data_IF_782891636925
#
_entry.id   IF_782891636925
#
_cell.length_a   1.000
_cell.length_b   1.000
_cell.length_c   1.000
_cell.angle_alpha   90.00
_cell.angle_beta   90.00
_cell.angle_gamma   90.00
#
_symmetry.space_group_name_H-M   'P 1'
#
loop_
_entity.id
_entity.type
_entity.pdbx_description
1 polymer ?
#
# COMPACT_ATOMS: atom_id res chain seq x y z
N UNK A 1 -55.50 -43.28 -57.61
CA UNK A 1 -54.73 -42.63 -56.89
C UNK A 1 -54.96 -42.25 -55.51
N UNK A 2 -54.71 -43.10 -54.76
CA UNK A 2 -54.56 -42.26 -53.04
C UNK A 2 -54.06 -43.97 -52.09
N UNK A 3 -52.96 -44.09 -52.27
CA UNK A 3 -51.94 -44.72 -51.70
C UNK A 3 -51.85 -44.43 -50.08
N UNK A 4 -52.15 -44.76 -49.17
CA UNK A 4 -52.03 -44.36 -47.95
C UNK A 4 -51.11 -45.02 -47.03
N UNK A 5 -49.85 -44.99 -47.23
CA UNK A 5 -48.31 -45.14 -46.21
C UNK A 5 -48.66 -45.15 -44.74
N UNK A 6 -48.56 -46.26 -44.24
CA UNK A 6 -48.74 -45.82 -42.71
C UNK A 6 -47.21 -46.23 -41.97
N UNK A 7 -46.62 -45.96 -42.73
CA UNK A 7 -45.47 -46.55 -42.62
C UNK A 7 -44.18 -45.00 -42.95
N UNK A 8 -44.63 -43.92 -43.20
CA UNK A 8 -44.08 -42.60 -43.21
C UNK A 8 -44.55 -41.88 -41.31
N UNK A 9 -43.30 -42.40 -40.62
CA UNK A 9 -43.42 -41.76 -39.38
C UNK A 9 -42.30 -40.29 -39.20
N UNK A 10 -42.48 -39.19 -38.50
CA UNK A 10 -41.91 -38.13 -38.45
C UNK A 10 -41.39 -38.05 -36.87
N UNK A 11 -40.18 -38.07 -36.84
CA UNK A 11 -39.69 -37.82 -35.88
C UNK A 11 -39.08 -36.42 -35.53
N UNK A 12 -39.93 -35.87 -33.80
CA UNK A 12 -39.34 -34.29 -34.21
C UNK A 12 -38.01 -34.32 -32.68
N UNK A 13 -37.28 -33.61 -32.47
CA UNK A 13 -36.49 -32.99 -31.27
C UNK A 13 -36.88 -31.71 -30.93
N UNK A 14 -36.70 -31.42 -29.47
CA UNK A 14 -36.40 -30.43 -29.25
C UNK A 14 -34.87 -29.64 -29.07
N UNK A 15 -34.30 -28.92 -29.97
CA UNK A 15 -32.93 -28.45 -29.34
C UNK A 15 -32.29 -28.64 -27.47
N UNK A 16 -31.17 -28.76 -27.36
CA UNK A 16 -30.82 -28.81 -26.35
C UNK A 16 -30.03 -27.26 -25.75
N UNK A 17 -29.59 -27.22 -24.60
CA UNK A 17 -28.52 -25.67 -24.58
C UNK A 17 -27.62 -26.39 -23.31
N UNK A 18 -26.31 -25.87 -23.26
CA UNK A 18 -25.32 -26.40 -22.35
C UNK A 18 -24.60 -25.23 -22.02
N UNK A 19 -24.52 -24.85 -20.52
CA UNK A 19 -23.74 -23.48 -20.12
C UNK A 19 -23.20 -24.11 -18.86
N UNK A 20 -23.35 -22.76 -18.13
CA UNK A 20 -23.07 -22.12 -16.99
C UNK A 20 -21.97 -21.07 -16.54
N UNK A 21 -20.79 -21.88 -15.82
CA UNK A 21 -20.07 -20.81 -14.83
C UNK A 21 -19.08 -21.14 -15.12
N UNK A 22 -17.84 -19.76 -15.04
CA UNK A 22 -16.05 -19.84 -14.70
C UNK A 22 -15.95 -18.92 -13.57
N UNK A 23 -15.49 -19.56 -12.59
CA UNK A 23 -14.79 -18.69 -11.39
C UNK A 23 -13.64 -18.61 -10.95
N UNK A 24 -13.23 -17.57 -10.38
CA UNK A 24 -12.03 -17.93 -9.59
C UNK A 24 -12.28 -18.63 -7.99
N UNK A 25 -11.63 -19.92 -8.06
CA UNK A 25 -11.35 -20.92 -6.59
C UNK A 25 -10.11 -20.24 -6.15
N UNK A 26 -11.01 -19.35 -4.77
CA UNK A 26 -9.65 -19.08 -4.05
C UNK A 26 -8.97 -19.70 -3.05
N UNK A 27 -9.78 -20.72 -2.80
CA UNK A 27 -9.17 -21.15 -1.82
C UNK A 27 -8.55 -22.90 -2.31
N UNK A 28 -8.87 -23.48 -3.87
CA UNK A 28 -8.43 -24.12 -4.62
C UNK A 28 -8.81 -25.42 -3.93
N UNK A 29 -10.20 -25.67 -3.59
CA UNK A 29 -11.24 -27.04 -3.26
C UNK A 29 -11.48 -27.39 -4.04
N UNK A 30 -11.53 -26.61 -5.34
CA UNK A 30 -12.48 -27.25 -6.79
C UNK A 30 -13.80 -27.14 -6.95
N UNK A 31 -14.70 -26.66 -6.02
CA UNK A 31 -15.78 -26.41 -5.96
C UNK A 31 -16.22 -24.63 -5.58
N UNK A 32 -17.29 -24.61 -6.33
CA UNK A 32 -17.62 -22.74 -6.71
C UNK A 32 -18.59 -23.08 -4.85
N UNK A 33 -17.85 -21.90 -4.36
CA UNK A 33 -18.23 -21.74 -2.88
C UNK A 33 -19.07 -19.95 -3.11
N UNK A 34 -19.73 -19.29 -2.42
CA UNK A 34 -20.34 -18.22 -2.06
C UNK A 34 -18.92 -16.79 -2.42
N UNK A 35 -17.61 -17.23 -1.92
CA UNK A 35 -16.61 -16.63 -2.14
C UNK A 35 -15.96 -16.31 -2.95
N UNK A 36 -16.44 -17.42 -4.34
CA UNK A 36 -15.90 -17.03 -5.45
C UNK A 36 -16.65 -16.25 -6.04
N UNK A 37 -15.15 -15.49 -7.27
CA UNK A 37 -16.14 -14.75 -8.39
C UNK A 37 -15.81 -15.22 -9.62
N UNK A 38 -16.95 -14.52 -10.53
CA UNK A 38 -16.93 -14.44 -11.69
C UNK A 38 -15.96 -14.00 -12.31
N UNK A 39 -15.39 -15.39 -13.38
CA UNK A 39 -14.02 -14.53 -14.19
C UNK A 39 -14.83 -14.28 -15.79
N UNK A 40 -14.64 -12.92 -16.19
CA UNK A 40 -15.07 -12.79 -17.79
C UNK A 40 -14.23 -13.26 -18.55
N UNK A 41 -14.48 -13.02 -20.00
CA UNK A 41 -13.42 -13.14 -21.05
C UNK A 41 -13.03 -14.40 -21.37
N UNK A 42 -13.40 -15.07 -21.02
CA UNK A 42 -12.55 -16.98 -20.60
C UNK A 42 -13.17 -17.62 -22.22
N UNK A 43 -12.27 -17.64 -22.82
CA UNK A 43 -13.12 -18.51 -24.06
C UNK A 43 -13.22 -19.79 -24.16
N UNK A 44 -14.65 -19.84 -24.33
CA UNK A 44 -14.71 -21.55 -24.07
C UNK A 44 -15.63 -22.03 -25.66
N UNK A 45 -14.60 -22.94 -26.03
CA UNK A 45 -14.56 -23.69 -27.22
C UNK A 45 -15.95 -25.41 -26.60
N UNK A 46 -17.24 -25.36 -27.16
CA UNK A 46 -17.46 -26.42 -28.02
C UNK A 46 -17.02 -28.20 -28.81
N UNK A 47 -16.91 -28.61 -28.10
CA UNK A 47 -16.12 -30.03 -29.17
C UNK A 47 -17.87 -30.90 -29.30
N UNK A 48 -18.44 -31.11 -30.67
CA UNK A 48 -19.01 -32.17 -30.76
C UNK A 48 -18.49 -33.67 -31.49
N UNK A 49 -18.32 -34.59 -31.20
CA UNK A 49 -17.66 -36.06 -31.52
C UNK A 49 -16.25 -35.62 -32.03
N UNK A 50 -16.04 -35.01 -30.99
CA UNK A 50 -14.06 -34.59 -31.11
C UNK A 50 -13.78 -33.41 -31.93
N UNK A 51 -14.38 -32.91 -32.45
CA UNK A 51 -14.15 -31.73 -33.74
C UNK A 51 -14.83 -30.49 -32.63
N UNK A 52 -13.93 -29.15 -32.90
CA UNK A 52 -14.43 -28.13 -32.37
C UNK A 52 -15.73 -27.23 -33.33
N UNK A 53 -16.78 -27.02 -32.87
CA UNK A 53 -18.00 -26.46 -33.16
C UNK A 53 -18.63 -25.44 -33.58
N UNK A 54 -18.16 -24.68 -32.24
CA UNK A 54 -18.46 -23.17 -31.40
C UNK A 54 -17.61 -22.51 -30.50
N UNK A 55 -17.76 -21.40 -30.44
CA UNK A 55 -16.60 -20.65 -29.34
C UNK A 55 -17.64 -19.75 -29.01
N UNK A 56 -17.85 -18.98 -27.23
CA UNK A 56 -18.04 -18.19 -27.00
C UNK A 56 -16.93 -17.64 -26.02
N UNK A 57 -17.45 -16.46 -25.31
CA UNK A 57 -16.66 -16.18 -23.96
C UNK A 57 -17.19 -15.83 -22.69
N UNK A 58 -16.61 -16.29 -21.57
CA UNK A 58 -18.02 -15.76 -20.50
C UNK A 58 -18.14 -14.42 -20.30
N UNK A 59 -19.24 -13.83 -19.41
CA UNK A 59 -19.87 -12.45 -19.79
C UNK A 59 -19.41 -12.11 -18.06
N UNK A 60 -20.03 -10.89 -17.69
CA UNK A 60 -19.53 -10.02 -16.98
C UNK A 60 -19.58 -10.81 -15.28
N UNK A 61 -20.91 -11.61 -15.52
CA UNK A 61 -21.47 -12.41 -14.44
C UNK A 61 -20.48 -13.68 -14.69
N UNK A 62 -19.34 -13.87 -14.77
CA UNK A 62 -18.96 -15.80 -15.18
C UNK A 62 -19.34 -16.70 -16.21
N UNK A 63 -20.91 -16.16 -16.93
CA UNK A 63 -21.79 -17.16 -17.82
C UNK A 63 -21.29 -17.11 -18.90
N UNK A 64 -21.35 -18.67 -19.63
CA UNK A 64 -20.96 -18.88 -21.05
C UNK A 64 -22.18 -19.86 -20.92
N UNK A 65 -22.80 -19.80 -22.54
CA UNK A 65 -24.12 -20.72 -22.84
C UNK A 65 -23.71 -21.26 -24.42
N UNK A 66 -23.71 -22.53 -24.70
CA UNK A 66 -24.42 -22.85 -26.23
C UNK A 66 -25.80 -23.34 -26.12
N UNK A 67 -26.53 -22.56 -27.13
CA UNK A 67 -28.19 -23.04 -27.57
C UNK A 67 -28.43 -23.83 -28.56
N UNK A 68 -29.40 -24.64 -29.25
CA UNK A 68 -29.33 -25.33 -30.50
C UNK A 68 -28.79 -26.21 -30.57
N UNK A 69 -28.62 -26.98 -29.63
CA UNK A 69 -27.77 -28.29 -29.55
C UNK A 69 -28.36 -29.49 -29.65
N UNK A 70 -28.22 -30.30 -31.19
CA UNK A 70 -28.59 -31.75 -31.41
C UNK A 70 -28.68 -32.84 -29.76
N UNK A 71 -29.60 -33.04 -30.04
CA UNK A 71 -29.92 -34.35 -28.58
C UNK A 71 -29.50 -35.44 -28.84
N UNK A 72 -29.14 -36.15 -27.96
CA UNK A 72 -29.16 -37.59 -28.67
C UNK A 72 -27.76 -38.36 -28.37
N UNK A 73 -27.66 -39.87 -28.52
CA UNK A 73 -26.28 -40.68 -28.15
C UNK A 73 -25.36 -40.50 -29.50
N UNK A 74 -25.62 -40.08 -30.37
CA UNK A 74 -24.76 -40.00 -31.73
C UNK A 74 -24.50 -38.67 -31.41
N UNK A 75 -24.42 -37.26 -30.75
CA UNK A 75 -24.01 -36.00 -30.44
C UNK A 75 -23.56 -36.39 -29.16
N UNK A 76 -22.34 -36.71 -28.94
CA UNK A 76 -21.47 -36.37 -27.80
C UNK A 76 -20.76 -35.16 -28.00
N UNK A 77 -21.22 -34.10 -26.69
CA UNK A 77 -20.26 -32.95 -26.36
C UNK A 77 -19.23 -33.17 -25.34
N UNK A 78 -18.69 -32.24 -25.40
CA UNK A 78 -17.55 -31.44 -24.55
C UNK A 78 -17.16 -30.25 -24.55
N UNK A 79 -17.00 -29.75 -23.43
CA UNK A 79 -16.31 -27.84 -23.03
C UNK A 79 -15.15 -27.85 -22.86
N UNK A 80 -14.30 -26.84 -23.51
CA UNK A 80 -12.81 -26.86 -23.56
C UNK A 80 -12.71 -25.10 -23.11
N UNK A 81 -12.34 -25.22 -21.55
CA UNK A 81 -11.93 -23.72 -21.35
C UNK A 81 -10.43 -23.51 -21.57
N UNK A 82 -9.99 -22.11 -22.63
CA UNK A 82 -8.61 -21.67 -22.28
C UNK A 82 -8.61 -21.40 -21.23
N UNK A 83 -6.96 -21.87 -20.47
CA UNK A 83 -6.66 -20.73 -19.61
C UNK A 83 -6.77 -19.51 -19.09
N UNK A 84 -6.77 -18.87 -18.41
CA UNK A 84 -6.54 -17.64 -18.20
C UNK A 84 -5.09 -17.06 -17.71
N UNK A 85 -5.12 -15.86 -18.56
CA UNK A 85 -3.65 -15.47 -18.29
C UNK A 85 -3.16 -15.27 -16.63
N UNK A 86 -1.89 -15.55 -16.17
CA UNK A 86 -1.80 -15.68 -14.91
C UNK A 86 -2.43 -16.78 -13.68
N UNK A 87 -3.69 -17.45 -14.23
CA UNK A 87 -4.26 -18.26 -13.32
C UNK A 87 -4.15 -19.75 -13.63
N UNK A 88 -4.59 -20.79 -12.65
CA UNK A 88 -4.18 -22.02 -12.96
C UNK A 88 -5.73 -22.85 -13.06
N UNK A 89 -5.99 -23.71 -13.48
CA UNK A 89 -7.18 -24.62 -13.22
C UNK A 89 -6.91 -25.63 -12.18
N UNK A 90 -8.15 -25.59 -11.44
CA UNK A 90 -8.20 -26.10 -10.08
C UNK A 90 -8.68 -27.65 -9.80
N UNK A 91 -8.59 -28.40 -9.02
CA UNK A 91 -8.79 -29.47 -9.22
C UNK A 91 -10.57 -29.91 -10.12
N UNK A 92 -10.54 -30.89 -11.04
CA UNK A 92 -11.63 -31.50 -11.71
C UNK A 92 -12.87 -32.31 -10.72
N UNK A 93 -13.87 -32.28 -11.14
CA UNK A 93 -14.57 -33.26 -10.39
C UNK A 93 -14.84 -33.29 -8.57
N UNK A 94 -14.91 -32.39 -8.56
CA UNK A 94 -14.39 -32.53 -6.77
C UNK A 94 -15.84 -31.55 -6.05
N UNK A 95 -16.78 -32.48 -5.29
CA UNK A 95 -18.51 -32.17 -4.72
C UNK A 95 -19.46 -32.63 -5.72
N UNK A 96 -19.93 -31.58 -5.50
CA UNK A 96 -21.92 -31.90 -6.19
C UNK A 96 -21.48 -31.32 -8.09
N UNK A 97 -21.81 -31.80 -8.52
CA UNK A 97 -21.76 -31.89 -10.14
C UNK A 97 -21.75 -30.44 -10.68
N UNK A 98 -23.09 -30.03 -9.98
CA UNK A 98 -23.76 -28.36 -10.35
C UNK A 98 -22.87 -27.46 -9.18
N UNK A 99 -21.69 -27.76 -9.07
CA UNK A 99 -20.94 -26.58 -7.84
C UNK A 99 -19.45 -26.43 -8.36
N UNK A 100 -18.95 -27.66 -8.47
CA UNK A 100 -17.57 -28.51 -8.91
C UNK A 100 -16.94 -27.96 -10.59
N UNK A 101 -15.49 -28.00 -10.11
CA UNK A 101 -14.84 -27.60 -11.79
C UNK A 101 -14.93 -28.62 -12.68
N UNK A 102 -15.32 -28.94 -14.30
CA UNK A 102 -14.98 -30.02 -14.69
C UNK A 102 -13.92 -29.87 -16.00
N UNK A 103 -13.35 -28.73 -15.64
CA UNK A 103 -12.07 -28.53 -16.50
C UNK A 103 -11.09 -29.29 -16.27
N UNK A 104 -10.49 -30.51 -17.00
CA UNK A 104 -9.27 -31.04 -16.48
C UNK A 104 -8.11 -30.04 -16.91
N UNK A 105 -7.15 -30.17 -15.36
CA UNK A 105 -6.15 -29.48 -14.86
C UNK A 105 -5.09 -29.14 -16.40
N UNK A 106 -4.71 -29.95 -17.08
CA UNK A 106 -4.04 -30.16 -17.56
C UNK A 106 -4.16 -29.42 -19.39
N UNK A 107 -5.70 -29.93 -19.98
CA UNK A 107 -5.96 -30.23 -21.43
C UNK A 107 -7.10 -29.02 -20.91
N UNK A 108 -7.80 -28.47 -19.82
CA UNK A 108 -8.85 -27.81 -19.98
C UNK A 108 -10.39 -28.32 -20.58
N UNK A 109 -10.39 -29.74 -20.70
CA UNK A 109 -11.67 -30.43 -21.39
C UNK A 109 -12.22 -30.65 -19.84
N UNK A 110 -13.82 -30.71 -20.24
CA UNK A 110 -14.85 -31.35 -19.16
C UNK A 110 -14.68 -32.29 -19.55
N UNK A 111 -15.21 -33.83 -18.89
CA UNK A 111 -15.72 -34.71 -19.39
C UNK A 111 -16.58 -34.84 -20.64
N UNK A 112 -17.23 -36.06 -21.59
CA UNK A 112 -17.87 -36.08 -22.68
C UNK A 112 -19.19 -36.51 -22.32
N UNK A 113 -20.52 -35.59 -22.21
CA UNK A 113 -21.60 -35.91 -22.22
C UNK A 113 -22.71 -36.10 -23.25
N UNK A 114 -23.64 -36.29 -23.45
CA UNK A 114 -25.01 -36.34 -24.44
C UNK A 114 -25.90 -35.86 -23.73
N UNK A 115 -26.68 -35.03 -24.87
CA UNK A 115 -28.14 -34.25 -23.98
C UNK A 115 -29.14 -34.73 -24.52
N UNK A 116 -29.94 -34.60 -23.58
CA UNK A 116 -31.89 -35.12 -23.90
C UNK A 116 -32.20 -33.90 -24.37
N UNK A 117 -33.42 -34.18 -25.60
CA UNK A 117 -34.71 -33.40 -25.81
C UNK A 117 -35.01 -32.51 -24.87
N UNK A 118 -34.89 -31.03 -25.52
CA UNK A 118 -35.16 -30.19 -24.71
C UNK A 118 -34.06 -29.64 -23.57
N UNK A 119 -33.09 -30.77 -23.28
CA UNK A 119 -32.07 -30.51 -21.82
C UNK A 119 -31.66 -29.22 -21.94
N UNK A 120 -31.61 -28.42 -21.03
CA UNK A 120 -30.70 -27.33 -20.37
C UNK A 120 -29.91 -27.62 -19.24
N UNK A 121 -28.60 -28.14 -19.43
CA UNK A 121 -27.46 -28.78 -18.86
C UNK A 121 -26.46 -27.22 -18.58
N UNK A 122 -26.50 -26.91 -16.99
CA UNK A 122 -25.93 -25.93 -16.49
C UNK A 122 -25.28 -26.71 -14.79
N UNK A 123 -24.36 -27.55 -15.46
CA UNK A 123 -23.63 -28.44 -14.73
C UNK A 123 -21.98 -28.32 -15.41
N UNK A 124 -21.71 -27.98 -16.57
CA UNK A 124 -20.18 -27.97 -16.88
C UNK A 124 -19.69 -26.65 -16.29
N UNK A 125 -18.50 -26.44 -15.84
CA UNK A 125 -18.41 -25.31 -14.65
C UNK A 125 -16.58 -25.05 -15.01
N UNK A 126 -16.37 -24.56 -14.61
CA UNK A 126 -14.26 -24.50 -14.62
C UNK A 126 -14.03 -23.42 -13.40
N UNK A 127 -13.09 -23.97 -12.65
CA UNK A 127 -12.68 -23.01 -11.74
C UNK A 127 -11.18 -22.93 -12.42
N UNK A 128 -10.59 -21.59 -11.58
CA UNK A 128 -9.90 -21.48 -11.58
C UNK A 128 -8.56 -20.20 -10.64
N UNK A 129 -7.50 -20.49 -10.08
CA UNK A 129 -7.14 -19.91 -9.10
C UNK A 129 -5.39 -19.19 -9.27
N UNK A 130 -5.11 -18.00 -8.93
CA UNK A 130 -4.26 -17.59 -8.83
C UNK A 130 -3.06 -18.34 -8.12
N UNK A 131 -1.69 -18.72 -8.57
CA UNK A 131 -1.16 -19.57 -8.13
C UNK A 131 0.36 -18.61 -7.35
N UNK A 132 0.16 -17.68 -7.05
CA UNK A 132 1.02 -16.73 -7.17
C UNK A 132 0.26 -15.77 -5.83
N UNK A 133 1.46 -14.97 -5.07
CA UNK A 133 1.10 -14.21 -4.00
C UNK A 133 1.79 -12.77 -4.24
N UNK A 134 1.47 -11.44 -3.52
CA UNK A 134 2.15 -10.37 -3.70
C UNK A 134 2.01 -9.67 -2.72
N UNK A 135 2.84 -8.22 -2.23
CA UNK A 135 2.74 -7.79 -1.30
C UNK A 135 3.06 -6.52 -1.46
N UNK A 136 3.29 -5.28 -0.88
CA UNK A 136 3.71 -3.69 -0.92
C UNK A 136 2.75 -3.00 -0.27
N UNK A 137 3.14 -1.69 -0.62
CA UNK A 137 1.93 -0.48 -0.49
C UNK A 137 2.76 0.93 -0.09
N UNK A 138 2.72 1.60 1.03
CA UNK A 138 2.85 2.94 0.52
C UNK A 138 4.59 3.47 1.68
N UNK A 139 4.86 4.19 0.52
CA UNK A 139 6.33 5.14 1.41
C UNK A 139 5.56 6.61 1.61
N UNK A 140 6.26 7.15 3.17
CA UNK A 140 5.66 8.43 3.45
C UNK A 140 6.13 9.60 3.92
N UNK A 141 6.03 10.76 3.87
CA UNK A 141 6.72 11.52 5.03
C UNK A 141 6.19 11.13 6.02
N UNK A 142 6.58 10.92 7.06
CA UNK A 142 5.72 11.44 8.20
C UNK A 142 6.09 12.38 9.03
N UNK A 143 4.96 13.38 8.94
CA UNK A 143 5.53 15.34 9.31
C UNK A 143 6.14 15.54 10.67
N UNK A 144 5.27 14.17 11.74
CA UNK A 144 5.50 14.21 13.02
C UNK A 144 6.39 13.48 13.50
N UNK A 145 7.23 12.28 13.09
CA UNK A 145 8.14 11.36 13.14
C UNK A 145 7.55 10.14 14.62
N UNK A 146 6.37 10.23 14.40
CA UNK A 146 5.69 9.61 15.13
C UNK A 146 5.49 8.32 14.51
N UNK A 147 5.49 7.18 13.53
CA UNK A 147 5.58 6.41 12.79
C UNK A 147 3.93 5.87 12.14
N UNK A 148 3.13 6.61 12.71
CA UNK A 148 2.30 6.46 12.01
C UNK A 148 2.06 7.04 10.36
N UNK A 149 0.69 6.66 9.92
CA UNK A 149 0.07 7.38 8.82
C UNK A 149 -0.25 8.83 8.74
N UNK A 150 -0.88 9.70 9.07
CA UNK A 150 -1.68 10.60 9.50
C UNK A 150 -1.75 11.23 9.18
N UNK A 151 -3.06 12.00 8.78
CA UNK A 151 -4.16 12.99 7.91
C UNK A 151 -3.16 13.84 7.47
N UNK A 152 -3.07 14.07 6.51
CA UNK A 152 -1.52 15.14 5.71
C UNK A 152 -0.28 14.71 5.38
N UNK A 153 0.27 13.04 5.94
CA UNK A 153 0.97 12.83 5.33
C UNK A 153 1.64 12.72 3.72
N UNK A 154 2.19 12.66 3.42
CA UNK A 154 2.53 13.09 1.78
C UNK A 154 2.98 11.69 1.31
N UNK A 155 3.38 11.21 0.04
CA UNK A 155 3.93 9.96 -0.53
C UNK A 155 5.16 10.73 -0.67
N UNK A 156 6.09 9.46 -0.71
CA UNK A 156 7.51 9.97 -0.70
C UNK A 156 7.98 9.34 -2.52
N UNK A 157 8.19 9.87 -3.55
CA UNK A 157 8.47 8.77 -5.17
C UNK A 157 9.78 8.78 -4.99
N UNK A 158 10.32 7.36 -5.80
CA UNK A 158 11.62 7.09 -6.29
C UNK A 158 12.24 7.07 -5.33
N UNK A 159 11.76 5.99 -3.89
CA UNK A 159 12.61 5.70 -2.94
C UNK A 159 12.78 4.36 -3.48
N UNK A 160 14.18 3.55 -3.67
CA UNK A 160 14.46 2.43 -3.50
C UNK A 160 13.98 0.95 -2.35
N UNK A 161 12.91 -0.09 -3.31
CA UNK A 161 12.69 -0.90 -2.93
C UNK A 161 13.04 -1.83 -2.91
N UNK A 162 13.51 -2.92 -1.80
CA UNK A 162 14.35 -4.48 -2.01
C UNK A 162 13.57 -5.61 -1.68
N UNK A 163 13.12 -6.51 -2.19
CA UNK A 163 12.70 -7.75 -2.17
C UNK A 163 14.13 -8.77 -1.72
N UNK A 164 13.73 -9.23 -0.36
CA UNK A 164 14.87 -10.35 0.14
C UNK A 164 13.74 -11.68 0.38
N UNK A 165 14.64 -12.87 -0.07
CA UNK A 165 14.19 -14.10 0.64
C UNK A 165 15.18 -15.22 0.68
N UNK A 166 15.61 -15.56 2.25
CA UNK A 166 16.33 -16.30 2.95
C UNK A 166 17.76 -15.19 2.58
N UNK A 167 17.60 -14.18 2.77
CA UNK A 167 18.49 -13.03 3.04
C UNK A 167 19.09 -12.29 1.45
N UNK A 168 18.56 -12.85 0.59
CA UNK A 168 19.11 -13.07 -0.65
C UNK A 168 18.36 -11.85 -1.28
N UNK A 169 18.54 -10.55 -2.04
CA UNK A 169 17.41 -9.83 -2.77
C UNK A 169 17.26 -10.78 -4.58
N UNK A 170 16.10 -10.59 -4.27
CA UNK A 170 15.23 -11.56 -5.49
C UNK A 170 14.50 -10.67 -6.35
N UNK A 171 14.41 -9.40 -5.91
CA UNK A 171 13.55 -8.21 -6.69
C UNK A 171 13.80 -7.01 -6.11
N UNK A 172 13.81 -6.05 -7.08
CA UNK A 172 13.60 -4.32 -6.87
C UNK A 172 12.74 -4.04 -7.35
N UNK A 173 11.94 -2.36 -6.47
CA UNK A 173 10.80 -1.59 -7.35
C UNK A 173 11.59 -0.41 -6.72
N UNK A 174 10.84 0.83 -6.98
CA UNK A 174 11.05 2.11 -7.06
C UNK A 174 9.39 2.47 -6.59
N UNK A 175 8.83 3.25 -5.80
CA UNK A 175 8.37 3.82 -5.25
C UNK A 175 7.51 4.46 -6.75
N UNK A 176 6.46 4.73 -6.98
CA UNK A 176 5.96 5.42 -8.03
C UNK A 176 5.33 6.94 -7.23
N UNK A 177 4.88 8.24 -8.12
CA UNK A 177 4.40 9.80 -8.08
C UNK A 177 3.11 9.43 -6.93
N UNK A 178 2.45 8.21 -6.46
CA UNK A 178 1.81 8.29 -5.29
C UNK A 178 2.23 7.73 -4.23
N UNK A 179 3.96 7.53 -4.04
CA UNK A 179 4.45 6.76 -2.93
C UNK A 179 4.25 5.38 -2.46
N UNK A 180 3.71 4.69 -3.80
CA UNK A 180 2.67 2.98 -4.08
C UNK A 180 4.12 2.17 -4.53
N UNK A 181 4.46 1.49 -4.07
CA UNK A 181 4.82 0.07 -4.52
C UNK A 181 4.55 -1.39 -4.45
N UNK A 182 4.89 -2.45 -5.02
CA UNK A 182 4.21 -3.60 -5.40
C UNK A 182 5.34 -4.55 -5.80
N UNK A 183 5.31 -5.87 -5.19
CA UNK A 183 5.76 -7.01 -5.68
C UNK A 183 4.82 -8.16 -6.22
N UNK A 184 4.46 -8.28 -7.02
CA UNK A 184 3.46 -9.55 -7.78
C UNK A 184 4.41 -10.57 -8.26
N UNK A 185 3.86 -11.75 -7.94
CA UNK A 185 4.48 -13.29 -8.73
C UNK A 185 5.11 -13.94 -7.61
N UNK A 186 4.95 -13.34 -6.66
CA UNK A 186 5.42 -14.21 -5.41
C UNK A 186 4.80 -15.69 -5.40
N UNK A 187 5.81 -16.64 -4.50
CA UNK A 187 5.62 -18.07 -4.61
C UNK A 187 4.82 -17.87 -3.06
N UNK A 188 3.81 -18.52 -3.42
CA UNK A 188 3.13 -18.44 -1.27
C UNK A 188 3.71 -19.48 -0.46
N UNK A 189 3.66 -19.24 0.99
CA UNK A 189 4.73 -19.98 1.60
C UNK A 189 6.23 -19.86 2.23
N UNK A 190 6.75 -18.98 0.98
CA UNK A 190 8.16 -18.67 1.20
C UNK A 190 7.56 -16.92 2.09
N UNK A 191 9.05 -17.24 2.93
CA UNK A 191 8.98 -16.19 3.78
C UNK A 191 10.17 -14.38 3.20
N UNK A 192 9.52 -13.33 3.07
CA UNK A 192 10.33 -12.39 2.19
C UNK A 192 9.95 -11.32 3.53
N UNK A 193 11.30 -10.23 3.02
CA UNK A 193 11.56 -9.27 3.57
C UNK A 193 11.80 -7.91 2.67
N UNK A 194 11.15 -6.91 3.22
CA UNK A 194 11.36 -5.89 2.14
C UNK A 194 11.82 -4.85 2.66
N UNK A 195 13.46 -4.01 2.22
CA UNK A 195 14.28 -3.40 2.60
C UNK A 195 13.83 -1.97 1.92
N UNK A 196 13.66 -0.79 2.65
CA UNK A 196 13.50 0.42 2.38
C UNK A 196 15.05 1.02 2.42
N UNK A 197 15.05 1.41 1.14
CA UNK A 197 16.80 2.60 0.79
C UNK A 197 16.19 4.28 1.27
N UNK A 198 16.70 4.38 2.28
CA UNK A 198 16.91 6.02 3.07
C UNK A 198 16.39 6.95 1.53
N UNK A 199 15.40 7.94 1.62
CA UNK A 199 15.64 8.85 0.75
C UNK A 199 16.64 10.34 1.12
N UNK A 200 17.09 11.16 0.09
CA UNK A 200 18.31 11.79 0.71
C UNK A 200 17.54 13.02 1.16
N UNK A 201 18.24 13.23 2.22
CA UNK A 201 17.43 14.52 3.52
C UNK A 201 16.28 14.20 4.02
N UNK A 202 15.86 12.89 4.12
CA UNK A 202 15.40 12.03 5.21
C UNK A 202 15.86 11.33 6.45
N UNK A 203 15.21 11.08 7.18
CA UNK A 203 15.72 9.98 8.45
C UNK A 203 13.97 9.19 8.34
N UNK A 204 14.60 7.55 9.06
CA UNK A 204 13.59 7.06 9.35
C UNK A 204 12.96 7.36 10.80
N UNK A 205 11.61 7.10 10.11
CA UNK A 205 10.69 7.19 11.29
C UNK A 205 10.48 5.87 12.36
N UNK A 206 9.63 5.72 13.59
CA UNK A 206 9.68 4.81 14.16
C UNK A 206 8.61 3.77 13.66
N UNK A 207 9.28 2.53 13.93
CA UNK A 207 8.87 1.26 13.11
C UNK A 207 7.76 0.56 14.19
N UNK A 208 6.65 -0.62 13.48
CA UNK A 208 5.84 -0.81 14.49
C UNK A 208 5.19 -1.01 15.62
N UNK A 209 4.66 0.64 15.29
CA UNK A 209 3.90 1.47 16.88
C UNK A 209 2.46 0.74 16.72
N UNK A 210 1.92 0.49 15.56
CA UNK A 210 0.29 0.43 15.65
C UNK A 210 -0.37 1.44 15.76
N UNK A 211 -1.24 1.49 14.44
CA UNK A 211 -2.23 2.55 14.33
C UNK A 211 -3.23 2.36 15.59
N UNK A 212 -3.61 3.17 15.66
CA UNK A 212 -4.79 3.23 16.92
C UNK A 212 -5.98 2.78 15.52
N UNK A 213 -6.30 3.76 14.96
CA UNK A 213 -7.12 3.38 13.46
C UNK A 213 -7.20 2.81 12.31
N UNK A 214 -5.97 2.10 12.24
CA UNK A 214 -5.82 1.74 11.33
C UNK A 214 -4.84 0.62 11.19
N UNK A 215 -4.45 -0.03 12.60
CA UNK A 215 -3.60 -1.05 13.19
C UNK A 215 -2.41 -1.37 11.98
N UNK A 216 -1.98 -2.07 11.20
CA UNK A 216 -0.43 -2.40 10.37
C UNK A 216 -0.75 -1.90 9.68
N UNK A 217 -2.22 -1.68 8.88
CA UNK A 217 -1.96 -0.70 7.80
C UNK A 217 -1.91 0.48 7.41
N UNK A 218 -1.12 0.62 8.61
CA UNK A 218 -1.00 2.68 9.09
C UNK A 218 -0.29 2.83 10.10
N UNK A 219 1.44 1.95 9.95
CA UNK A 219 2.01 2.31 10.44
C UNK A 219 3.36 2.12 9.83
N UNK A 220 4.79 2.51 9.98
CA UNK A 220 5.77 2.08 9.44
C UNK A 220 6.61 0.62 9.91
N UNK A 221 6.62 -0.49 8.77
CA UNK A 221 7.50 -1.33 9.34
C UNK A 221 8.61 -1.48 9.26
N UNK A 222 9.61 -0.82 8.36
CA UNK A 222 10.68 -0.43 8.43
C UNK A 222 11.59 -0.29 9.62
N UNK A 223 12.57 -1.20 9.76
CA UNK A 223 13.10 -0.71 10.72
C UNK A 223 14.09 0.49 10.90
N UNK A 224 14.71 1.51 11.54
CA UNK A 224 15.24 2.79 11.55
C UNK A 224 16.68 2.48 11.09
N UNK A 225 17.49 1.63 11.73
CA UNK A 225 18.55 0.91 11.66
C UNK A 225 18.77 0.51 10.25
N UNK A 226 18.04 -0.06 10.27
CA UNK A 226 18.58 -1.48 8.63
C UNK A 226 17.78 -0.79 7.73
N UNK A 227 15.94 -0.68 7.61
CA UNK A 227 15.59 -0.38 6.58
C UNK A 227 15.22 -1.78 6.32
N UNK A 228 14.74 -2.76 7.14
CA UNK A 228 14.27 -3.51 6.90
C UNK A 228 12.97 -4.25 7.43
N UNK A 229 12.11 -4.85 6.97
CA UNK A 229 10.64 -5.07 7.55
C UNK A 229 11.16 -6.72 8.44
N UNK A 230 9.33 -6.75 9.02
CA UNK A 230 10.04 -8.47 9.43
C UNK A 230 9.78 -8.89 8.21
N UNK A 231 9.58 -10.60 8.47
CA UNK A 231 9.64 -11.35 7.34
C UNK A 231 7.93 -11.61 7.26
N UNK A 232 7.37 -12.17 6.26
CA UNK A 232 6.13 -12.24 5.82
C UNK A 232 5.94 -13.53 4.72
N UNK A 233 5.07 -14.15 5.07
CA UNK A 233 5.01 -15.33 4.57
C UNK A 233 3.42 -15.20 3.88
N UNK A 234 3.16 -15.54 3.03
CA UNK A 234 2.08 -15.23 2.00
C UNK A 234 1.61 -16.61 1.74
N UNK A 235 0.09 -16.13 1.58
CA UNK A 235 -0.82 -17.09 0.93
C UNK A 235 -0.97 -17.20 -0.41
N UNK A 236 -1.56 -18.30 -1.43
CA UNK A 236 -1.95 -18.37 -2.38
C UNK A 236 -2.91 -17.17 -2.38
N UNK A 237 -2.72 -16.55 -3.78
CA UNK A 237 -3.42 -15.47 -4.06
C UNK A 237 -3.88 -14.38 -2.82
N UNK A 238 -2.88 -14.22 -2.40
CA UNK A 238 -3.01 -13.05 -0.86
C UNK A 238 -2.25 -11.80 -1.87
N UNK A 239 -2.65 -11.00 -1.61
CA UNK A 239 -1.83 -9.24 -1.95
C UNK A 239 -1.99 -9.21 -0.35
N UNK A 240 -1.03 -8.56 0.51
CA UNK A 240 -0.46 -7.86 1.60
C UNK A 240 -0.65 -6.37 1.09
N UNK A 241 -1.12 -5.12 1.74
CA UNK A 241 -1.02 -4.20 1.55
C UNK A 241 -1.03 -3.26 3.26
N UNK A 242 -0.20 -4.02 3.59
CA UNK A 242 0.19 -3.49 5.04
C UNK A 242 1.72 -3.14 5.53
N UNK A 243 2.21 -3.07 3.96
CA UNK A 243 3.96 -2.87 3.84
C UNK A 243 4.88 -1.67 3.76
N UNK A 244 4.95 -0.84 4.40
CA UNK A 244 4.99 0.32 4.75
C UNK A 244 6.44 1.16 5.29
N UNK A 245 6.60 2.17 4.71
CA UNK A 245 7.66 2.85 5.23
C UNK A 245 7.77 4.57 5.27
N UNK A 246 7.66 4.96 7.17
CA UNK A 246 7.46 6.55 7.22
C UNK A 246 8.89 6.84 7.63
N UNK A 247 9.57 8.20 6.77
CA UNK A 247 10.11 8.91 6.75
C UNK A 247 10.12 10.34 7.28
N UNK A 248 10.86 10.72 7.88
CA UNK A 248 10.67 12.46 7.96
C UNK A 248 11.96 13.16 7.75
N UNK A 249 12.17 14.90 7.60
CA UNK A 249 12.84 15.56 7.50
C UNK A 249 13.46 16.17 8.56
N UNK A 250 14.74 15.90 9.30
CA UNK A 250 14.90 16.94 10.33
C UNK A 250 14.67 18.03 10.08
N UNK A 251 14.74 19.01 11.27
CA UNK A 251 13.97 20.15 11.12
C UNK A 251 15.18 21.05 11.96
N UNK A 252 15.04 22.83 12.17
CA UNK A 252 15.98 23.71 12.68
C UNK A 252 15.33 24.04 13.50
N UNK A 253 15.85 25.37 14.03
CA UNK A 253 15.89 26.33 15.01
C UNK A 253 16.63 27.30 15.46
N UNK A 254 16.37 28.36 15.15
CA UNK A 254 17.60 29.04 15.58
C UNK A 254 17.57 30.59 14.63
N UNK A 255 17.55 31.95 15.01
CA UNK A 255 17.87 33.11 14.21
C UNK A 255 18.40 33.82 15.23
N UNK A 256 18.36 35.22 15.76
CA UNK A 256 19.40 36.09 16.32
C UNK A 256 19.01 36.66 17.88
N UNK A 257 20.39 37.02 17.94
CA UNK A 257 20.16 37.76 19.26
C UNK A 257 20.69 39.18 19.26
N UNK A 258 19.92 40.36 20.04
CA UNK A 258 19.84 41.50 19.20
C UNK A 258 20.34 42.45 20.62
N UNK A 259 20.66 43.77 20.51
CA UNK A 259 20.99 44.71 21.43
C UNK A 259 19.74 45.85 21.04
N UNK A 260 18.64 45.79 22.08
CA UNK A 260 17.42 46.17 22.05
C UNK A 260 18.35 47.76 23.25
N UNK A 261 18.80 48.39 22.56
CA UNK A 261 18.93 49.87 23.03
C UNK A 261 17.67 50.54 23.81
N UNK A 262 16.48 50.44 23.28
CA UNK A 262 15.10 51.41 23.45
C UNK A 262 14.31 50.55 24.48
N UNK A 263 14.60 48.74 24.95
CA UNK A 263 13.95 48.29 25.46
C UNK A 263 12.61 47.70 25.70
N UNK A 264 12.33 48.10 23.99
CA UNK A 264 10.63 47.97 23.69
C UNK A 264 10.23 46.42 23.48
N UNK A 265 11.51 45.58 23.43
CA UNK A 265 11.32 44.15 22.96
C UNK A 265 11.35 43.77 21.84
N UNK A 266 11.06 44.76 20.69
CA UNK A 266 11.35 44.73 19.24
C UNK A 266 12.41 44.63 18.71
N UNK A 267 12.72 43.59 17.56
CA UNK A 267 14.38 43.63 17.33
C UNK A 267 13.91 44.90 16.16
N UNK A 268 14.25 46.39 16.39
CA UNK A 268 14.46 47.32 15.26
C UNK A 268 15.46 47.23 14.19
N UNK A 269 14.98 48.04 13.25
CA UNK A 269 16.11 48.69 12.32
C UNK A 269 17.24 49.50 13.23
N UNK A 270 18.20 49.11 12.98
CA UNK A 270 19.30 49.94 14.17
C UNK A 270 20.01 49.02 15.41
N UNK A 271 18.81 47.99 15.87
CA UNK A 271 19.89 47.01 16.73
C UNK A 271 20.98 46.49 16.22
N UNK A 272 21.91 46.04 16.90
CA UNK A 272 23.18 45.78 16.91
C UNK A 272 23.27 43.85 17.29
N UNK A 273 23.52 43.24 16.78
CA UNK A 273 23.33 41.69 16.66
C UNK A 273 24.69 41.41 18.29
N UNK A 274 24.41 40.60 19.15
CA UNK A 274 25.24 40.42 19.79
C UNK A 274 26.22 39.03 19.70
N UNK A 275 27.29 39.23 19.35
CA UNK A 275 28.19 37.73 19.36
C UNK A 275 28.54 37.05 20.61
N UNK A 276 28.80 36.02 20.54
CA UNK A 276 29.11 35.03 21.61
C UNK A 276 28.21 34.52 22.62
N UNK A 277 27.10 35.28 22.90
CA UNK A 277 25.83 34.82 23.81
C UNK A 277 26.07 33.34 23.87
N UNK A 278 25.79 32.62 24.85
CA UNK A 278 25.93 30.80 24.83
C UNK A 278 24.04 30.59 24.84
N UNK A 279 23.59 29.74 23.97
CA UNK A 279 22.69 29.15 23.94
C UNK A 279 22.70 27.94 24.06
N UNK A 280 21.61 27.48 24.85
CA UNK A 280 21.20 26.06 25.08
C UNK A 280 19.64 26.02 24.67
N UNK A 281 19.87 24.38 23.79
CA UNK A 281 18.57 23.52 23.56
C UNK A 281 18.61 22.81 24.39
N UNK A 282 17.16 22.50 25.14
CA UNK A 282 16.25 21.63 25.69
C UNK A 282 15.33 21.30 24.65
N UNK A 283 15.38 20.00 25.57
CA UNK A 283 14.02 18.77 24.94
C UNK A 283 13.49 18.03 26.16
N UNK A 284 12.19 18.36 26.17
CA UNK A 284 11.67 17.31 27.11
C UNK A 284 12.21 18.06 28.57
N UNK A 285 12.39 19.53 27.95
CA UNK A 285 12.78 20.24 30.08
C UNK A 285 14.43 19.60 29.78
N UNK A 286 14.94 18.92 29.49
CA UNK A 286 16.77 18.68 29.49
C UNK A 286 17.20 18.99 28.81
N UNK A 287 17.93 19.87 29.26
CA UNK A 287 19.32 20.19 28.13
C UNK A 287 20.08 19.16 27.57
N UNK A 288 20.19 19.67 26.06
CA UNK A 288 20.38 18.52 24.68
C UNK A 288 22.00 19.23 24.36
N UNK A 289 21.84 20.58 23.61
CA UNK A 289 22.99 21.01 23.24
C UNK A 289 23.31 22.36 23.66
N UNK A 290 24.47 23.39 23.17
CA UNK A 290 24.52 24.28 23.54
C UNK A 290 25.27 24.91 22.16
N UNK A 291 25.19 26.17 22.01
CA UNK A 291 26.32 26.77 20.51
C UNK A 291 26.36 28.44 21.49
N UNK A 292 27.14 28.93 20.49
CA UNK A 292 27.20 30.17 20.64
C UNK A 292 27.10 31.36 19.21
N UNK A 293 26.29 32.27 19.35
CA UNK A 293 26.13 33.30 18.45
C UNK A 293 27.10 33.61 17.95
N UNK A 294 26.80 33.90 16.55
CA UNK A 294 27.80 33.88 15.69
C UNK A 294 28.48 35.69 15.38
N UNK A 295 29.32 36.26 15.05
CA UNK A 295 29.76 37.74 14.72
C UNK A 295 28.27 38.37 14.04
N UNK A 296 27.63 38.44 13.28
CA UNK A 296 26.51 38.13 12.89
C UNK A 296 24.95 38.49 14.14
N UNK A 297 25.55 37.74 15.72
CA UNK A 297 24.45 37.91 16.14
C UNK A 297 23.48 35.85 15.98
N UNK A 298 23.76 35.79 15.47
CA UNK A 298 22.79 34.17 14.67
C UNK A 298 23.54 33.24 15.28
N UNK A 299 22.07 32.12 15.77
CA UNK A 299 22.76 30.74 16.33
C UNK A 299 21.61 30.01 15.44
N UNK A 300 22.20 28.90 15.46
CA UNK A 300 21.48 27.76 14.84
C UNK A 300 21.31 26.02 15.54
N UNK A 301 20.43 25.69 15.85
CA UNK A 301 20.39 24.13 15.78
C UNK A 301 19.62 23.13 15.06
N UNK A 302 20.52 22.23 14.22
CA UNK A 302 19.83 21.76 13.34
C UNK A 302 19.99 20.44 13.31
N UNK A 303 19.11 19.58 12.97
CA UNK A 303 19.10 17.91 12.91
C UNK A 303 18.39 17.41 13.88
N UNK A 304 16.75 18.03 13.83
CA UNK A 304 15.74 17.99 15.08
C UNK A 304 15.13 17.30 15.00
N UNK A 305 14.04 16.33 15.68
CA UNK A 305 13.04 15.64 15.34
C UNK A 305 12.06 16.06 15.56
N UNK A 306 10.93 16.04 14.61
CA UNK A 306 9.85 17.07 14.35
C UNK A 306 8.98 16.04 15.43
N UNK A 307 8.16 16.26 15.69
CA UNK A 307 6.55 16.00 16.30
C UNK A 307 6.01 16.29 18.19
N UNK A 308 5.11 15.81 18.25
CA UNK A 308 4.63 16.15 19.46
C UNK A 308 5.63 15.38 21.17
N UNK A 309 5.88 14.66 20.31
CA UNK A 309 6.75 13.63 21.84
C UNK A 309 8.30 14.63 22.08
N UNK A 310 8.65 15.55 20.85
CA UNK A 310 9.87 16.53 21.06
C UNK A 310 9.37 17.58 20.92
N UNK A 311 9.48 18.13 22.47
CA UNK A 311 9.47 19.49 22.98
C UNK A 311 10.51 20.28 23.16
N UNK A 312 10.60 21.22 22.04
CA UNK A 312 11.98 22.18 22.42
C UNK A 312 11.88 23.36 22.81
N UNK A 313 12.76 23.50 23.85
CA UNK A 313 12.74 25.14 24.54
C UNK A 313 14.10 25.37 24.21
N UNK A 314 14.81 27.02 23.32
CA UNK A 314 15.96 27.64 23.84
C UNK A 314 15.75 28.33 25.08
N UNK A 315 17.08 28.25 25.53
CA UNK A 315 17.72 29.53 26.53
C UNK A 315 18.96 30.29 26.40
N UNK A 316 18.61 31.38 26.73
CA UNK A 316 19.81 32.15 26.60
C UNK A 316 20.46 32.77 28.01
N UNK A 317 21.86 32.72 27.76
CA UNK A 317 22.19 33.63 29.19
C UNK A 317 22.94 34.55 28.92
N UNK A 318 22.62 35.76 29.48
CA UNK A 318 22.50 37.21 29.12
C UNK A 318 24.34 37.54 29.13
N UNK A 319 25.11 37.42 28.35
CA UNK A 319 26.72 38.13 28.55
C UNK A 319 26.68 39.05 29.47
N UNK A 320 27.76 39.10 29.88
CA UNK A 320 28.35 40.35 30.53
C UNK A 320 28.24 41.81 30.25
N UNK A 321 27.33 42.37 30.92
CA UNK A 321 26.66 43.93 31.84
C UNK A 321 25.36 43.84 29.95
N UNK A 322 24.93 42.96 29.79
CA UNK A 322 23.44 43.14 29.21
C UNK A 322 22.40 42.48 30.34
N UNK A 323 21.26 42.76 29.97
CA UNK A 323 20.40 42.25 30.92
C UNK A 323 18.65 42.03 29.81
N UNK A 324 18.45 41.13 30.18
CA UNK A 324 17.28 40.47 28.99
C UNK A 324 15.93 41.91 28.93
N UNK A 325 15.56 42.02 27.84
CA UNK A 325 14.63 43.04 27.15
C UNK A 325 13.18 42.06 27.56
N UNK A 326 11.72 43.01 27.17
CA UNK A 326 10.30 42.49 27.26
C UNK A 326 10.18 41.72 26.44
N UNK A 327 9.77 39.71 26.46
CA UNK A 327 9.49 39.01 25.76
C UNK A 327 8.29 38.92 25.66
N UNK A 328 8.10 38.57 24.38
CA UNK A 328 6.63 38.73 23.30
C UNK A 328 6.15 39.92 23.37
N UNK A 329 7.08 40.74 22.68
CA UNK A 329 6.08 41.93 22.59
C UNK A 329 6.78 42.17 20.73
N UNK A 330 5.20 42.13 20.14
CA UNK A 330 5.76 42.35 18.71
C UNK A 330 4.94 41.19 17.89
N UNK A 331 5.62 40.82 16.60
CA UNK A 331 5.74 39.97 15.74
C UNK A 331 6.79 38.91 15.76
N UNK A 332 6.24 37.74 16.23
CA UNK A 332 7.03 36.25 16.45
C UNK A 332 8.51 36.55 15.76
N UNK A 333 8.59 36.67 14.18
CA UNK A 333 9.87 36.82 14.11
C UNK A 333 10.72 38.34 13.94
N UNK A 334 10.43 39.30 14.83
CA UNK A 334 10.97 40.65 15.15
C UNK A 334 11.05 40.58 16.67
N UNK A 335 10.28 39.98 17.76
CA UNK A 335 10.83 40.08 18.98
C UNK A 335 11.04 39.54 19.51
N UNK A 336 11.53 40.04 21.07
CA UNK A 336 12.51 38.16 22.21
C UNK A 336 11.63 37.49 22.37
N UNK A 337 11.91 36.46 22.53
CA UNK A 337 11.09 35.24 22.93
C UNK A 337 11.44 34.47 24.42
N UNK A 338 12.82 35.14 25.11
CA UNK A 338 13.33 34.55 25.91
C UNK A 338 12.91 35.81 27.05
N UNK A 339 12.13 34.64 28.29
CA UNK A 339 11.64 35.08 29.50
C UNK A 339 12.35 35.99 30.14
N UNK A 340 12.47 37.17 30.21
CA UNK A 340 13.76 38.07 30.98
C UNK A 340 14.09 37.33 32.61
N UNK A 341 13.69 36.39 33.23
CA UNK A 341 13.79 35.98 34.26
C UNK A 341 14.53 34.96 34.49
N UNK A 342 13.81 33.84 33.27
CA UNK A 342 14.72 32.62 33.00
C UNK A 342 15.66 32.80 32.04
N UNK A 343 15.63 33.01 30.92
CA UNK A 343 15.91 33.61 29.70
C UNK A 343 15.69 32.23 29.01
N UNK A 344 14.62 31.23 29.21
CA UNK A 344 14.03 30.59 28.45
C UNK A 344 12.35 31.10 27.75
N UNK A 345 12.89 30.33 26.26
CA UNK A 345 11.92 30.86 25.94
C UNK A 345 10.51 29.62 25.71
N UNK A 346 8.96 30.49 25.12
CA UNK A 346 8.20 28.98 25.24
C UNK A 346 8.82 28.27 24.73
N UNK A 347 7.61 26.90 24.86
CA UNK A 347 7.75 25.21 24.30
C UNK A 347 7.39 25.41 23.15
N UNK A 348 7.96 24.90 22.39
CA UNK A 348 7.13 24.37 20.86
C UNK A 348 7.73 22.96 20.08
N UNK A 349 7.07 22.69 19.30
CA UNK A 349 7.11 21.39 18.53
C UNK A 349 7.39 21.59 16.97
N UNK A 350 7.81 20.91 16.31
CA UNK A 350 8.50 21.13 15.25
C UNK A 350 8.05 20.23 14.12
N UNK A 351 7.77 20.51 12.74
CA UNK A 351 7.46 19.56 11.70
C UNK A 351 8.34 19.25 10.64
N UNK A 352 8.11 18.33 9.79
CA UNK A 352 8.91 17.66 9.28
C UNK A 352 9.38 18.71 8.46
N UNK A 353 10.74 19.18 7.93
CA UNK A 353 12.23 20.35 7.76
C UNK A 353 11.78 21.19 7.87
N UNK A 354 11.05 21.45 9.08
CA UNK A 354 10.57 23.00 9.30
C UNK A 354 11.89 23.63 9.69
N UNK A 355 12.25 24.91 9.31
CA UNK A 355 13.74 25.69 9.31
C UNK A 355 12.68 27.26 10.88
N UNK A 356 12.51 26.77 11.67
CA UNK A 356 12.20 28.05 12.58
C UNK A 356 13.18 29.13 13.11
N UNK A 357 12.77 30.25 12.08
CA UNK A 357 13.81 31.28 11.95
C UNK A 357 12.87 32.36 13.40
N UNK A 358 11.99 32.33 13.75
CA UNK A 358 11.53 33.08 14.96
C UNK A 358 11.67 32.91 16.63
N UNK A 359 13.04 32.32 16.72
CA UNK A 359 13.41 31.93 17.77
C UNK A 359 14.32 33.00 18.43
N UNK A 360 14.53 34.59 19.29
CA UNK A 360 15.09 35.48 18.98
C UNK A 360 15.31 36.09 20.73
N UNK A 361 16.35 36.98 21.02
CA UNK A 361 16.91 37.11 21.96
C UNK A 361 17.02 38.96 21.81
N UNK A 362 16.68 39.87 23.17
CA UNK A 362 17.20 41.14 23.11
C UNK A 362 17.66 41.23 24.49
#
# INVERSE_FOLDING_TARGET
>A
ANEFNPTVDAGFYKPASLGDYVFNDKNRDGIQNASDTPIRGVLVTLYQNGSAVATTTTDATGLYSFTGLTPGAANVYQVGFAKPAGLEATSANVGFDGLDSDADPITGLSQTLTLTSGENNTSVDAGFYQPTAGLGDYVFEDKNANGIQDAGDVPIPGVLVSLYSNGSAVGTTTTDANGLYSFTGLTPGVSYTVGFGKPAGFMPTLANVLSSTAGDAGDSDADPVTGLTGPYSLSANEFNPTVDAGFYKPASIGDYVFNDTNKDGIQNSGDSPIPGVLVTLYLNGSAVATTTTNGSGLYSFTGLTPGAANVYQVGFTPPANFSSTSANVGFDGLDSDADPVTGLTQTLTLTSGENNTSVDAG
#
